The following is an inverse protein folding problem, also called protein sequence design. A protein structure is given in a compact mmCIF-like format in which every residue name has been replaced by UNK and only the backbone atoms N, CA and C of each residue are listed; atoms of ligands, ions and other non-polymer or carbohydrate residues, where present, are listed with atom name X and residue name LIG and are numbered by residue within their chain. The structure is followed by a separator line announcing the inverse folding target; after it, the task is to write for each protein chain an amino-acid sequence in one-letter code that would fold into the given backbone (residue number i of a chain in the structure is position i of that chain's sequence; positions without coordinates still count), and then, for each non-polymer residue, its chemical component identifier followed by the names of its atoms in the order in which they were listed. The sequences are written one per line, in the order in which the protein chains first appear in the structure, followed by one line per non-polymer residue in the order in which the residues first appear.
data_IF_788618274413
#
_entry.id   IF_788618274413
#
_cell.length_a   1.000
_cell.length_b   1.000
_cell.length_c   1.000
_cell.angle_alpha   90.00
_cell.angle_beta   90.00
_cell.angle_gamma   90.00
#
_symmetry.space_group_name_H-M   'P 1'
#
loop_
_entity.id
_entity.type
_entity.pdbx_description
1 polymer ?
#
# COMPACT_ATOMS: atom_id res chain seq x y z
N UNK A 1 22.10 44.66 -25.29
CA UNK A 1 22.21 42.99 -24.20
C UNK A 1 23.51 42.23 -24.48
N UNK A 2 24.70 42.66 -23.47
CA UNK A 2 26.03 42.45 -23.35
C UNK A 2 26.16 40.84 -23.51
N UNK A 3 26.98 40.15 -24.23
CA UNK A 3 27.71 38.98 -24.25
C UNK A 3 27.64 38.57 -22.85
N UNK A 4 28.60 39.13 -22.33
CA UNK A 4 28.60 38.88 -20.48
C UNK A 4 27.09 38.46 -19.72
N UNK A 5 26.41 39.28 -20.04
CA UNK A 5 25.24 38.88 -19.46
C UNK A 5 24.36 37.98 -20.09
N UNK A 6 24.08 37.70 -21.82
CA UNK A 6 24.04 36.46 -22.16
C UNK A 6 24.73 35.42 -21.22
N UNK A 7 25.82 34.97 -20.93
CA UNK A 7 26.75 33.91 -20.63
C UNK A 7 26.07 33.73 -18.88
N UNK A 8 26.46 35.08 -18.34
CA UNK A 8 25.81 34.85 -16.73
C UNK A 8 24.52 34.33 -16.45
N UNK A 9 23.21 34.66 -17.72
CA UNK A 9 21.79 33.80 -17.82
C UNK A 9 21.83 32.91 -17.75
N UNK A 10 22.85 32.36 -18.75
CA UNK A 10 23.12 31.16 -19.31
C UNK A 10 23.15 29.71 -18.27
N UNK A 11 24.25 30.27 -17.43
CA UNK A 11 24.94 29.64 -16.55
C UNK A 11 24.06 29.57 -14.95
N UNK A 12 23.54 30.79 -14.69
CA UNK A 12 21.99 30.59 -13.64
C UNK A 12 21.35 29.70 -14.16
N UNK A 13 21.15 29.43 -15.41
CA UNK A 13 19.56 28.70 -16.02
C UNK A 13 20.21 27.19 -15.57
N UNK A 14 21.26 27.13 -16.30
CA UNK A 14 21.52 25.69 -15.92
C UNK A 14 22.15 25.11 -14.43
N UNK A 15 22.86 26.11 -13.51
CA UNK A 15 22.54 26.04 -12.11
C UNK A 15 21.42 25.76 -11.38
N UNK A 16 20.50 25.75 -12.14
CA UNK A 16 18.66 25.80 -11.93
C UNK A 16 18.56 24.70 -12.27
N UNK A 17 19.11 24.25 -13.21
CA UNK A 17 18.33 22.98 -13.70
C UNK A 17 18.77 22.13 -13.08
N UNK A 18 20.07 21.88 -12.91
CA UNK A 18 20.89 20.77 -11.90
C UNK A 18 20.19 20.75 -10.87
N UNK A 19 20.20 21.98 -9.93
CA UNK A 19 19.57 21.58 -9.07
C UNK A 19 18.00 20.86 -8.78
N UNK A 20 17.33 21.59 -10.20
CA UNK A 20 16.08 20.88 -10.18
C UNK A 20 16.14 19.07 -10.08
N UNK A 21 17.06 18.71 -11.08
CA UNK A 21 17.70 17.12 -11.12
C UNK A 21 17.76 16.70 -10.06
N UNK A 22 18.91 17.02 -9.20
CA UNK A 22 19.10 16.79 -8.01
C UNK A 22 18.45 16.51 -7.23
N UNK A 23 17.62 17.49 -6.76
CA UNK A 23 16.09 17.56 -6.03
C UNK A 23 15.06 16.03 -6.69
N UNK A 24 14.96 15.95 -7.87
CA UNK A 24 14.19 15.09 -8.59
C UNK A 24 14.81 13.42 -8.02
N UNK A 25 16.67 13.05 -8.45
CA UNK A 25 17.22 12.11 -7.92
C UNK A 25 17.16 12.21 -6.86
N UNK A 26 17.02 12.66 -5.41
CA UNK A 26 17.34 12.57 -3.89
C UNK A 26 15.73 11.91 -3.62
N UNK A 27 14.55 12.79 -4.10
CA UNK A 27 13.44 12.08 -4.04
C UNK A 27 13.00 10.72 -4.54
N UNK A 28 13.56 10.77 -5.60
CA UNK A 28 13.64 9.29 -6.45
C UNK A 28 14.06 8.23 -5.27
N UNK A 29 15.30 8.61 -4.85
CA UNK A 29 15.93 7.67 -3.90
C UNK A 29 15.44 7.00 -2.35
N UNK A 30 15.28 8.67 -2.06
CA UNK A 30 14.00 8.14 -0.78
C UNK A 30 12.50 7.35 -0.83
N UNK A 31 11.73 7.94 -2.42
CA UNK A 31 10.79 7.27 -2.73
C UNK A 31 10.97 5.50 -2.60
N UNK A 32 11.65 5.21 -3.40
CA UNK A 32 12.23 4.01 -3.26
C UNK A 32 12.53 2.90 -2.17
N UNK A 33 13.23 3.65 -1.41
CA UNK A 33 13.97 3.12 -0.05
C UNK A 33 12.70 2.72 0.56
N UNK A 34 11.83 3.85 0.78
CA UNK A 34 10.81 3.68 1.43
C UNK A 34 9.56 3.07 1.05
N UNK A 35 9.62 2.58 -0.34
CA UNK A 35 8.65 1.43 -1.06
C UNK A 35 8.88 -0.05 -0.68
N UNK A 36 10.49 -0.11 -0.39
CA UNK A 36 11.06 -1.25 -0.25
C UNK A 36 12.02 -1.66 -1.29
N UNK A 37 11.96 -1.23 -2.29
CA UNK A 37 12.80 -1.15 -3.60
C UNK A 37 14.17 -0.53 -3.29
N UNK A 38 14.97 -1.42 -2.32
CA UNK A 38 16.16 -1.25 -2.00
C UNK A 38 17.15 -2.32 -2.19
N UNK A 39 18.48 -2.09 -2.14
CA UNK A 39 19.32 -3.36 -2.10
C UNK A 39 20.40 -2.92 -0.91
N UNK A 40 20.87 -4.16 0.11
CA UNK A 40 21.65 -3.96 0.84
C UNK A 40 22.95 -4.36 0.76
N UNK A 41 23.56 -3.35 0.75
CA UNK A 41 25.08 -3.57 0.36
C UNK A 41 26.24 -3.25 1.75
N UNK A 42 26.89 -4.28 2.03
CA UNK A 42 28.08 -4.50 3.38
C UNK A 42 28.49 -3.25 3.36
N UNK A 43 28.60 -2.58 4.84
CA UNK A 43 29.44 -1.28 4.69
C UNK A 43 30.63 -2.00 6.10
N UNK A 44 32.11 -1.43 5.67
CA UNK A 44 33.11 -1.82 6.52
C UNK A 44 32.80 -0.98 8.08
N UNK A 45 32.58 0.13 7.62
CA UNK A 45 32.48 1.01 8.82
C UNK A 45 31.34 1.16 9.03
N UNK A 46 30.92 1.45 10.45
CA UNK A 46 29.38 1.59 11.25
C UNK A 46 29.25 3.33 11.01
N UNK A 47 28.81 3.63 9.73
CA UNK A 47 28.56 5.16 9.34
C UNK A 47 27.10 4.89 9.92
N UNK A 48 26.71 6.34 10.05
CA UNK A 48 25.40 6.82 10.65
C UNK A 48 23.78 5.93 10.01
N UNK A 49 24.00 6.11 9.09
CA UNK A 49 23.10 5.23 7.98
C UNK A 49 23.05 3.70 7.85
N UNK A 50 23.69 2.98 8.45
CA UNK A 50 23.89 1.56 8.20
C UNK A 50 23.27 1.03 9.62
N UNK A 51 23.08 -0.56 8.84
CA UNK A 51 22.54 -1.51 10.59
C UNK A 51 22.96 -2.82 10.33
N UNK A 52 22.74 -3.34 11.48
CA UNK A 52 23.10 -4.83 11.42
C UNK A 52 21.95 -5.57 10.92
N UNK A 53 22.33 -6.32 9.85
CA UNK A 53 21.61 -7.22 9.61
C UNK A 53 22.05 -8.51 9.52
N UNK A 54 21.13 -9.22 10.75
CA UNK A 54 21.32 -10.45 11.32
C UNK A 54 20.88 -11.40 10.66
N UNK A 55 20.66 -11.57 9.51
CA UNK A 55 20.89 -12.80 8.42
C UNK A 55 22.49 -12.26 7.90
N UNK A 56 22.82 -11.63 7.27
CA UNK A 56 24.13 -11.36 6.53
C UNK A 56 24.73 -11.74 7.65
N UNK A 57 24.87 -11.36 8.80
CA UNK A 57 25.72 -11.02 10.03
C UNK A 57 27.10 -9.95 9.91
N UNK A 58 26.32 -9.12 9.01
CA UNK A 58 26.86 -7.62 8.68
C UNK A 58 26.32 -6.20 8.86
N UNK A 59 26.71 -5.35 8.83
CA UNK A 59 26.44 -3.86 8.88
C UNK A 59 26.33 -3.66 7.21
N UNK A 60 24.80 -3.41 7.18
CA UNK A 60 24.67 -2.26 5.47
C UNK A 60 23.75 -1.49 5.85
N UNK A 61 24.26 -0.56 4.54
CA UNK A 61 23.24 0.41 4.06
C UNK A 61 22.06 -0.22 3.00
N UNK A 62 20.80 0.48 3.03
CA UNK A 62 19.93 0.63 2.30
C UNK A 62 20.38 1.75 1.05
N UNK A 63 20.60 0.78 0.27
CA UNK A 63 20.73 1.77 -1.35
C UNK A 63 19.28 1.50 -2.64
N UNK A 64 19.19 2.70 -2.80
CA UNK A 64 17.95 2.78 -3.71
C UNK A 64 17.98 1.95 -4.68
N UNK A 65 17.16 0.89 -5.32
CA UNK A 65 17.41 0.24 -6.71
C UNK A 65 17.67 0.96 -7.71
N UNK A 66 18.59 1.25 -8.13
CA UNK A 66 18.82 1.73 -9.72
C UNK A 66 18.02 1.42 -10.89
N UNK A 67 17.06 2.21 -10.87
CA UNK A 67 15.55 2.17 -12.05
C UNK A 67 15.34 3.36 -12.48
N UNK A 68 15.26 3.16 -14.28
CA UNK A 68 14.99 3.83 -14.76
C UNK A 68 13.65 5.09 -14.66
N UNK A 69 13.55 6.09 -15.16
CA UNK A 69 12.45 7.33 -14.70
C UNK A 69 11.35 7.02 -15.25
N UNK A 70 11.36 5.66 -16.78
CA UNK A 70 10.03 5.54 -16.86
C UNK A 70 9.49 4.07 -16.10
N UNK A 71 10.34 3.19 -15.78
CA UNK A 71 9.76 2.36 -14.74
C UNK A 71 9.74 2.85 -13.21
N UNK A 72 10.29 4.11 -12.93
CA UNK A 72 9.88 4.77 -11.60
C UNK A 72 8.20 5.17 -11.54
N UNK A 73 8.22 6.22 -12.65
CA UNK A 73 6.76 6.54 -13.30
C UNK A 73 5.65 5.14 -13.04
N UNK A 74 5.77 4.38 -13.65
CA UNK A 74 5.19 3.09 -13.83
C UNK A 74 4.67 2.75 -12.31
N UNK A 75 5.53 2.73 -10.98
CA UNK A 75 5.35 2.72 -9.77
C UNK A 75 4.87 3.54 -9.13
N UNK A 76 4.59 4.47 -9.28
CA UNK A 76 4.02 6.02 -9.52
C UNK A 76 2.64 5.66 -9.21
N UNK A 77 2.28 5.28 -10.84
CA UNK A 77 1.06 5.03 -11.26
C UNK A 77 0.21 4.01 -10.45
N UNK A 78 1.00 2.57 -10.14
CA UNK A 78 0.05 1.63 -9.24
C UNK A 78 0.87 1.89 -7.97
N UNK A 79 0.74 2.70 -7.46
CA UNK A 79 0.74 3.05 -6.11
C UNK A 79 -0.07 3.68 -6.05
N UNK A 80 -0.75 5.23 -6.86
CA UNK A 80 -1.65 5.96 -7.15
C UNK A 80 -2.97 5.11 -6.80
N UNK A 81 -3.27 3.80 -7.44
CA UNK A 81 -4.28 2.76 -7.52
C UNK A 81 -4.72 1.79 -5.81
N UNK A 82 -3.78 2.29 -5.12
CA UNK A 82 -3.94 1.39 -3.82
C UNK A 82 -5.07 2.10 -2.80
N UNK A 83 -5.56 3.15 -2.92
CA UNK A 83 -6.19 4.17 -2.29
C UNK A 83 -7.80 3.36 -2.00
N UNK A 84 -7.95 2.21 -2.31
CA UNK A 84 -9.21 1.40 -2.16
C UNK A 84 -9.54 0.68 -1.06
N UNK A 85 -8.23 -0.21 -0.54
CA UNK A 85 -8.69 -1.16 0.54
C UNK A 85 -9.55 -0.83 1.61
N UNK A 86 -9.76 0.45 1.96
CA UNK A 86 -10.69 1.03 3.64
C UNK A 86 -11.83 0.62 2.58
N UNK A 87 -12.45 1.20 1.50
CA UNK A 87 -13.40 0.53 0.73
C UNK A 87 -13.64 -0.65 0.88
N UNK A 88 -13.12 -1.76 0.51
CA UNK A 88 -13.19 -3.05 0.43
C UNK A 88 -13.91 -3.58 1.68
N UNK A 89 -13.22 -3.28 2.73
CA UNK A 89 -13.67 -4.14 4.05
C UNK A 89 -14.96 -3.58 4.51
N UNK A 90 -15.55 -1.92 3.99
CA UNK A 90 -16.68 -1.24 4.45
C UNK A 90 -17.35 -2.11 3.44
N UNK A 91 -17.28 -2.71 2.24
CA UNK A 91 -18.22 -3.14 1.39
C UNK A 91 -18.22 -4.24 1.61
N UNK A 92 -17.60 -5.06 2.21
CA UNK A 92 -17.46 -6.72 2.77
C UNK A 92 -18.34 -6.74 3.84
N UNK A 93 -18.18 -5.42 4.68
CA UNK A 93 -19.12 -5.37 6.19
C UNK A 93 -20.43 -5.39 6.00
N UNK A 94 -20.87 -4.64 4.80
CA UNK A 94 -22.24 -4.01 4.19
C UNK A 94 -23.07 -5.32 3.31
N UNK A 95 -22.20 -5.61 2.86
CA UNK A 95 -22.33 -7.04 2.29
C UNK A 95 -23.08 -8.12 3.53
N UNK A 96 -22.50 -8.74 4.43
CA UNK A 96 -22.68 -9.21 5.45
C UNK A 96 -23.98 -8.70 6.20
N UNK A 97 -23.83 -8.09 6.48
CA UNK A 97 -25.36 -7.00 6.77
C UNK A 97 -26.23 -7.55 6.15
N UNK A 98 -26.61 -7.27 4.69
CA UNK A 98 -27.57 -6.95 4.29
C UNK A 98 -27.36 -8.42 3.55
N UNK A 99 -27.06 -9.86 3.76
CA UNK A 99 -27.29 -11.41 4.18
C UNK A 99 -28.12 -11.48 4.87
N UNK A 100 -27.82 -11.59 6.53
CA UNK A 100 -28.41 -11.15 7.33
C UNK A 100 -29.73 -10.84 7.61
N UNK A 101 -29.88 -9.45 6.89
CA UNK A 101 -31.45 -8.92 6.81
C UNK A 101 -32.40 -9.87 5.81
N UNK A 102 -31.67 -10.16 4.36
CA UNK A 102 -32.60 -10.64 3.42
C UNK A 102 -32.57 -12.28 3.95
N UNK A 103 -31.61 -12.99 4.60
CA UNK A 103 -32.45 -14.56 5.41
C UNK A 103 -33.10 -14.48 6.17
N UNK A 104 -33.21 -13.55 6.93
CA UNK A 104 -33.91 -12.59 8.42
C UNK A 104 -35.55 -12.35 7.53
N UNK A 105 -36.00 -11.93 6.64
CA UNK A 105 -36.95 -11.40 6.02
C UNK A 105 -37.42 -12.70 5.51
N UNK A 106 -36.42 -13.50 4.38
CA UNK A 106 -37.23 -14.30 3.85
C UNK A 106 -37.78 -15.57 4.53
N UNK A 107 -36.58 -16.06 5.26
CA UNK A 107 -37.04 -17.00 6.61
C UNK A 107 -38.49 -16.43 7.24
N UNK A 108 -38.98 -15.36 7.74
CA UNK A 108 -40.15 -15.23 8.40
C UNK A 108 -41.34 -15.02 7.38
N UNK A 109 -41.32 -15.08 6.09
CA UNK A 109 -41.82 -15.08 4.72
C UNK A 109 -42.32 -16.94 5.08
N UNK A 110 -41.20 -17.24 5.30
CA UNK A 110 -41.40 -18.87 4.90
C UNK A 110 -41.56 -19.68 6.03
N UNK A 111 -41.77 -19.10 7.48
CA UNK A 111 -41.93 -19.53 8.51
C UNK A 111 -43.70 -20.02 8.77
N UNK A 112 -44.56 -19.04 7.84
CA UNK A 112 -45.48 -19.12 8.00
C UNK A 112 -46.12 -20.39 7.29
N UNK A 113 -44.91 -20.95 6.23
CA UNK A 113 -45.47 -22.75 5.32
C UNK A 113 -44.75 -24.04 6.33
N UNK A 114 -43.26 -23.64 6.92
CA UNK A 114 -42.41 -24.81 6.48
C UNK A 114 -41.60 -23.94 7.69
N UNK A 115 -41.66 -24.99 8.60
CA UNK A 115 -40.39 -24.11 10.16
C UNK A 115 -38.81 -24.93 9.90
N UNK A 116 -39.30 -26.27 9.22
CA UNK A 116 -37.52 -27.14 8.62
C UNK A 116 -37.07 -25.90 8.08
N UNK A 117 -37.79 -25.36 6.39
CA UNK A 117 -37.43 -24.67 5.33
C UNK A 117 -36.69 -23.43 6.17
N UNK A 118 -37.31 -22.73 6.90
CA UNK A 118 -36.98 -21.24 7.49
C UNK A 118 -35.53 -21.67 8.71
N UNK A 119 -35.85 -23.14 9.54
CA UNK A 119 -34.38 -22.83 10.11
C UNK A 119 -33.19 -23.35 9.03
N UNK A 120 -33.45 -24.12 7.56
CA UNK A 120 -32.27 -24.19 6.99
C UNK A 120 -31.92 -22.63 6.54
N UNK A 121 -33.23 -21.80 5.84
CA UNK A 121 -32.49 -20.26 5.43
C UNK A 121 -32.19 -19.71 6.45
N UNK A 122 -32.28 -19.61 7.81
CA UNK A 122 -31.93 -19.04 8.61
C UNK A 122 -30.29 -19.29 8.91
N UNK A 123 -30.11 -20.47 9.18
CA UNK A 123 -29.25 -21.56 9.31
C UNK A 123 -27.45 -20.79 8.27
N UNK A 124 -28.43 -20.67 6.97
CA UNK A 124 -27.37 -20.96 5.91
C UNK A 124 -27.65 -19.27 5.63
N UNK A 125 -28.18 -18.52 6.04
CA UNK A 125 -27.85 -16.93 6.05
C UNK A 125 -26.77 -16.93 7.38
N UNK A 126 -26.57 -17.27 8.27
CA UNK A 126 -25.97 -16.81 9.19
C UNK A 126 -24.48 -17.56 8.93
N UNK A 127 -24.10 -18.70 8.74
CA UNK A 127 -23.08 -19.25 8.53
C UNK A 127 -22.71 -18.48 7.31
N UNK A 128 -23.10 -18.03 5.96
CA UNK A 128 -22.15 -17.16 5.23
C UNK A 128 -22.45 -15.92 5.79
N UNK A 129 -23.12 -14.79 6.94
CA UNK A 129 -22.90 -13.83 6.97
C UNK A 129 -21.57 -13.63 8.09
N UNK A 130 -21.44 -14.81 8.98
CA UNK A 130 -20.47 -14.98 9.86
C UNK A 130 -19.24 -14.51 8.87
N UNK A 131 -18.88 -16.00 7.30
CA UNK A 131 -17.78 -16.69 6.90
C UNK A 131 -17.75 -15.27 6.39
N UNK A 132 -18.45 -14.37 6.10
CA UNK A 132 -18.21 -12.74 4.92
C UNK A 132 -17.38 -11.53 6.14
N UNK A 133 -18.40 -11.50 7.44
CA UNK A 133 -17.56 -10.98 8.69
C UNK A 133 -16.00 -11.36 9.03
N UNK A 134 -15.99 -12.63 9.18
CA UNK A 134 -14.53 -13.52 9.17
C UNK A 134 -13.66 -12.81 8.06
N UNK A 135 -13.69 -12.86 6.89
CA UNK A 135 -12.97 -12.23 5.93
C UNK A 135 -12.51 -10.86 5.64
N UNK A 136 -13.73 -9.97 6.59
CA UNK A 136 -13.62 -8.80 6.34
C UNK A 136 -12.52 -8.26 7.58
N UNK A 137 -12.84 -9.22 8.99
CA UNK A 137 -11.64 -9.31 9.87
C UNK A 137 -10.10 -9.29 9.61
N UNK A 138 -10.53 -10.57 8.72
CA UNK A 138 -8.77 -11.02 8.15
C UNK A 138 -7.89 -9.97 7.30
N UNK A 139 -9.01 -9.24 6.58
CA UNK A 139 -8.23 -7.89 6.00
C UNK A 139 -8.58 -6.83 6.42
N UNK A 140 -9.03 -6.49 7.60
CA UNK A 140 -8.21 -5.43 8.39
C UNK A 140 -7.27 -5.95 9.14
N UNK A 141 -7.02 -7.01 9.63
CA UNK A 141 -5.61 -7.88 10.29
C UNK A 141 -4.71 -7.26 9.30
N UNK A 142 -4.67 -7.95 8.13
CA UNK A 142 -3.72 -7.90 6.90
C UNK A 142 -3.33 -6.06 6.74
N UNK A 143 -3.94 -5.19 6.71
CA UNK A 143 -3.83 -3.89 6.67
C UNK A 143 -3.46 -3.29 8.39
N UNK A 144 -3.73 -4.02 8.97
CA UNK A 144 -2.84 -3.44 10.41
C UNK A 144 -1.20 -3.87 10.47
N UNK A 145 -1.03 -4.68 10.02
CA UNK A 145 0.23 -5.54 9.93
C UNK A 145 1.06 -4.92 8.89
N UNK A 146 0.54 -4.59 7.86
CA UNK A 146 1.19 -3.41 6.62
C UNK A 146 1.47 -1.93 7.05
N UNK A 147 0.77 -1.40 7.88
CA UNK A 147 0.32 -0.43 8.44
C UNK A 147 1.95 -0.14 9.74
N UNK A 148 1.71 -0.99 10.02
CA UNK A 148 2.52 -1.53 11.77
C UNK A 148 4.12 -1.51 11.16
N UNK A 149 4.38 -2.54 10.20
CA UNK A 149 5.71 -2.70 9.45
C UNK A 149 6.42 -1.58 8.66
N UNK A 150 5.18 -0.28 8.59
CA UNK A 150 6.30 0.85 7.99
C UNK A 150 6.50 1.89 9.37
N UNK A 151 6.22 1.44 10.58
CA UNK A 151 6.93 2.31 11.34
C UNK A 151 8.24 1.76 12.11
#
# INVERSE_FOLDING_TARGET
MNEETKKLVEQYLNEQEEKIEKKKEIKKKKDLIKWGLFKEIPVIEDEDRSYYNAELKQYVEKVALDVSDEYYEKIIAYKGETCDHIRINQIIKGIAYAIFLIGLVTGLYSSRIHVLTTLYIWASAFVSGVLFLGFAKVIELLEDIHKNTKK
#
